data_IF_876781692534
#
_entry.id   IF_876781692534
#
_cell.length_a   1.000
_cell.length_b   1.000
_cell.length_c   1.000
_cell.angle_alpha   90.00
_cell.angle_beta   90.00
_cell.angle_gamma   90.00
#
_symmetry.space_group_name_H-M   'P 1'
#
loop_
_entity.id
_entity.type
_entity.pdbx_description
1 polymer ?
#
# COMPACT_ATOMS: atom_id res chain seq x y z
N UNK A 1 3.03 11.57 25.90
CA UNK A 1 4.54 11.35 25.22
C UNK A 1 4.19 12.67 24.11
N UNK A 2 5.24 13.28 23.58
CA UNK A 2 5.42 14.51 22.67
C UNK A 2 5.53 13.90 21.30
N UNK A 3 6.56 13.07 21.50
CA UNK A 3 7.30 11.70 20.30
C UNK A 3 6.54 11.26 19.57
N UNK A 4 5.42 10.15 20.57
CA UNK A 4 4.26 9.75 19.84
C UNK A 4 3.28 10.21 19.22
N UNK A 5 2.83 12.02 19.82
CA UNK A 5 1.96 12.24 18.86
C UNK A 5 2.44 12.77 17.74
N UNK A 6 3.52 13.40 17.47
CA UNK A 6 4.17 13.62 15.87
C UNK A 6 4.47 12.38 15.28
N UNK A 7 4.99 11.54 16.11
CA UNK A 7 5.27 10.44 15.28
C UNK A 7 2.86 10.00 14.19
N UNK A 8 1.97 9.74 15.08
CA UNK A 8 0.99 9.75 15.48
C UNK A 8 0.70 10.68 13.75
N UNK A 9 0.85 12.27 13.68
CA UNK A 9 -0.11 12.99 12.83
C UNK A 9 1.18 13.13 11.68
N UNK A 10 2.69 12.64 11.85
CA UNK A 10 3.26 12.12 10.61
C UNK A 10 2.82 11.06 9.78
N UNK A 11 2.04 10.04 10.36
CA UNK A 11 1.58 8.51 10.08
C UNK A 11 0.19 9.06 9.06
N UNK A 12 -0.61 9.63 9.98
CA UNK A 12 -2.07 10.39 9.75
C UNK A 12 -1.84 11.20 8.28
N UNK A 13 -1.19 12.01 8.34
CA UNK A 13 -1.09 12.97 6.96
C UNK A 13 -0.13 12.12 5.78
N UNK A 14 0.20 10.99 6.60
CA UNK A 14 1.05 10.01 5.27
C UNK A 14 0.23 9.67 4.32
N UNK A 15 -0.99 8.94 5.44
CA UNK A 15 -1.69 7.87 4.84
C UNK A 15 -3.41 8.69 4.66
N UNK A 16 -3.77 9.57 5.10
CA UNK A 16 -4.51 10.31 4.69
C UNK A 16 -4.65 10.77 3.33
N UNK A 17 -4.54 10.10 2.33
CA UNK A 17 -4.74 9.91 0.88
C UNK A 17 -5.28 9.17 -0.15
N UNK A 18 -5.57 9.37 -0.93
CA UNK A 18 -6.16 8.82 -2.22
C UNK A 18 -5.47 8.26 -3.26
N UNK A 19 -5.36 6.80 -3.49
CA UNK A 19 -4.17 6.11 -3.96
C UNK A 19 -4.36 6.35 -5.41
N UNK A 20 -3.79 5.92 -6.48
CA UNK A 20 -3.43 5.56 -7.80
C UNK A 20 -4.00 4.49 -7.93
N UNK A 21 -5.32 3.89 -8.46
CA UNK A 21 -5.82 2.59 -8.54
C UNK A 21 -6.62 2.35 -9.79
N UNK A 22 -6.22 2.31 -10.63
CA UNK A 22 -5.96 1.91 -12.34
C UNK A 22 -5.72 0.38 -12.66
N UNK A 23 -6.60 0.12 -13.12
CA UNK A 23 -6.72 -1.60 -13.86
C UNK A 23 -6.44 -1.57 -15.84
N UNK A 24 -6.02 -2.52 -15.69
CA UNK A 24 -5.92 -2.56 -17.24
C UNK A 24 -5.09 -1.56 -18.02
N UNK A 25 -4.24 -0.83 -17.28
CA UNK A 25 -3.34 0.46 -18.02
C UNK A 25 -2.04 0.27 -18.76
N UNK A 26 -1.49 1.14 -19.94
CA UNK A 26 -0.35 0.25 -20.42
C UNK A 26 0.45 1.27 -20.00
N UNK A 27 1.75 0.28 -20.36
CA UNK A 27 3.68 0.44 -19.95
C UNK A 27 3.67 1.61 -21.39
N UNK A 28 3.93 3.05 -21.03
CA UNK A 28 4.16 3.78 -22.26
C UNK A 28 5.87 3.62 -22.02
N UNK A 29 6.71 3.44 -21.24
CA UNK A 29 7.66 2.58 -21.70
C UNK A 29 8.67 2.61 -19.93
N UNK A 30 9.69 2.20 -20.04
CA UNK A 30 10.49 1.70 -18.62
C UNK A 30 11.84 2.10 -18.68
N UNK A 31 12.01 2.76 -17.63
CA UNK A 31 13.92 3.00 -17.33
C UNK A 31 14.40 1.89 -16.75
N UNK A 32 15.70 2.62 -16.15
CA UNK A 32 16.27 1.67 -14.94
C UNK A 32 16.00 1.87 -14.10
N UNK A 33 14.79 2.29 -13.56
CA UNK A 33 14.01 2.55 -12.46
C UNK A 33 12.84 3.10 -12.15
N UNK A 34 12.20 3.38 -13.29
CA UNK A 34 11.32 3.69 -13.73
C UNK A 34 10.14 3.00 -14.45
N UNK A 35 8.73 2.94 -14.25
CA UNK A 35 7.93 2.52 -15.10
C UNK A 35 6.59 3.53 -15.11
N UNK A 36 6.43 4.00 -16.66
CA UNK A 36 5.58 5.08 -17.36
C UNK A 36 4.62 4.44 -17.81
N UNK A 37 4.13 4.68 -16.70
CA UNK A 37 2.25 4.34 -17.79
C UNK A 37 1.07 5.55 -18.11
N UNK A 38 0.75 4.82 -19.04
CA UNK A 38 -0.07 5.97 -19.30
C UNK A 38 -1.65 5.33 -19.02
N UNK A 39 -2.47 6.32 -18.26
CA UNK A 39 -3.66 5.39 -17.48
C UNK A 39 -4.83 5.65 -18.99
N UNK A 40 -4.96 6.46 -19.53
CA UNK A 40 -5.88 6.60 -20.87
C UNK A 40 -6.70 7.85 -20.10
N UNK A 41 -6.75 8.10 -18.73
CA UNK A 41 -7.52 8.67 -18.33
C UNK A 41 -7.37 9.98 -18.31
N UNK A 42 -8.29 11.23 -18.08
CA UNK A 42 -8.03 12.90 -18.57
C UNK A 42 -8.52 13.30 -17.18
N UNK A 43 -7.13 14.07 -16.82
CA UNK A 43 -7.47 15.02 -15.78
C UNK A 43 -7.72 17.03 -15.95
N UNK A 44 -8.65 17.54 -16.38
CA UNK A 44 -8.50 18.54 -17.23
C UNK A 44 -8.04 18.66 -18.41
N UNK A 45 -8.39 17.50 -19.20
CA UNK A 45 -8.34 17.52 -20.51
C UNK A 45 -6.87 17.14 -21.27
N UNK A 46 -5.80 16.78 -20.18
CA UNK A 46 -4.70 16.59 -20.13
C UNK A 46 -4.86 14.70 -19.84
N UNK A 47 -4.19 13.86 -20.47
CA UNK A 47 -4.02 12.60 -20.35
C UNK A 47 -3.13 12.51 -18.65
N UNK A 48 -3.79 11.71 -17.88
CA UNK A 48 -2.88 11.30 -16.46
C UNK A 48 -2.38 10.44 -17.23
N UNK A 49 -0.67 10.67 -16.61
CA UNK A 49 0.15 9.37 -16.61
C UNK A 49 0.56 9.26 -14.88
N UNK A 50 0.81 7.96 -14.17
CA UNK A 50 1.57 7.29 -13.23
C UNK A 50 3.18 6.77 -13.72
N UNK A 51 4.03 7.80 -13.37
CA UNK A 51 5.46 7.57 -12.88
C UNK A 51 5.67 6.56 -11.78
N UNK A 52 5.93 5.56 -11.71
CA UNK A 52 6.21 4.50 -10.41
C UNK A 52 7.81 4.20 -10.62
N UNK A 53 8.73 5.14 -9.62
CA UNK A 53 9.84 4.72 -9.03
C UNK A 53 9.72 3.36 -8.59
N UNK A 54 10.96 2.51 -8.81
CA UNK A 54 11.58 1.09 -8.53
C UNK A 54 12.71 1.12 -7.87
N UNK A 55 13.27 -0.19 -7.63
CA UNK A 55 14.61 -0.67 -7.52
C UNK A 55 15.28 -1.43 -8.96
N UNK A 56 16.45 -1.17 -8.68
CA UNK A 56 16.97 -1.85 -9.72
C UNK A 56 16.72 -3.43 -9.73
N UNK A 57 16.38 -4.04 -11.01
CA UNK A 57 16.24 -5.37 -11.52
C UNK A 57 14.57 -5.25 -11.72
N UNK A 58 13.95 -4.42 -10.81
CA UNK A 58 12.67 -4.83 -10.93
C UNK A 58 11.74 -4.28 -12.59
N UNK A 59 12.53 -3.31 -13.01
CA UNK A 59 11.89 -2.75 -14.52
C UNK A 59 11.98 -3.86 -15.22
N UNK A 60 13.33 -4.80 -15.41
CA UNK A 60 13.60 -5.74 -16.37
C UNK A 60 11.94 -6.91 -16.40
N UNK A 61 11.31 -6.98 -15.40
CA UNK A 61 10.15 -7.97 -15.70
C UNK A 61 9.03 -7.21 -16.91
N UNK A 62 9.33 -6.20 -16.65
CA UNK A 62 8.53 -5.33 -17.49
C UNK A 62 9.00 -4.46 -18.77
N UNK A 63 8.20 -4.68 -20.05
CA UNK A 63 8.31 -3.96 -21.26
C UNK A 63 7.53 -3.08 -21.78
N UNK A 64 7.24 -2.17 -22.54
CA UNK A 64 6.52 -1.42 -23.38
C UNK A 64 5.31 -1.89 -23.68
N UNK A 65 4.14 -1.34 -23.75
CA UNK A 65 2.99 -2.05 -24.28
C UNK A 65 2.55 -3.20 -23.19
N UNK A 66 2.92 -4.09 -22.00
CA UNK A 66 2.88 -4.26 -20.92
C UNK A 66 1.17 -3.81 -20.66
N UNK A 67 0.25 -4.79 -19.66
CA UNK A 67 -0.90 -4.57 -19.26
C UNK A 67 -0.59 -4.34 -17.81
N UNK A 68 -1.31 -3.77 -16.59
CA UNK A 68 -0.34 -3.55 -15.71
C UNK A 68 -1.58 -3.13 -14.98
N UNK A 69 -2.22 -3.31 -13.32
CA UNK A 69 -2.90 -2.98 -12.48
C UNK A 69 -1.50 -2.22 -12.14
N UNK A 70 -2.18 -0.70 -11.47
CA UNK A 70 -1.38 0.12 -10.59
C UNK A 70 -2.31 0.14 -9.36
N UNK A 71 -1.36 0.08 -8.03
CA UNK A 71 -2.15 0.87 -7.18
C UNK A 71 -0.56 1.32 -5.78
N UNK A 72 -0.88 2.70 -6.47
CA UNK A 72 0.33 3.28 -5.64
C UNK A 72 -0.13 4.65 -4.69
N UNK A 73 0.86 5.05 -3.82
CA UNK A 73 0.35 5.94 -3.07
C UNK A 73 1.07 7.32 -3.83
N UNK A 74 0.29 8.13 -4.41
CA UNK A 74 0.72 9.63 -4.79
C UNK A 74 2.34 10.25 -3.55
N UNK A 75 3.67 10.22 -3.65
CA UNK A 75 4.19 11.06 -2.84
C UNK A 75 4.54 12.68 -3.06
N UNK A 76 4.04 13.18 -4.34
CA UNK A 76 4.21 14.18 -5.15
C UNK A 76 2.97 14.76 -5.68
N UNK A 77 2.44 16.14 -5.42
CA UNK A 77 1.55 16.50 -6.84
C UNK A 77 2.15 17.36 -7.26
N UNK A 78 2.78 16.82 -8.60
CA UNK A 78 3.77 18.05 -9.39
C UNK A 78 3.16 17.54 -11.23
N UNK A 79 3.43 18.78 -11.68
CA UNK A 79 2.35 19.17 -12.58
C UNK A 79 0.66 18.21 -13.10
N UNK A 80 -0.35 18.64 -13.42
CA UNK A 80 -1.60 18.29 -13.39
C UNK A 80 -2.06 17.10 -14.17
N UNK A 81 -0.59 16.24 -14.78
CA UNK A 81 -1.25 15.10 -15.65
C UNK A 81 -0.30 14.36 -15.06
N UNK A 82 0.57 14.02 -13.94
CA UNK A 82 1.94 13.14 -13.78
C UNK A 82 1.37 12.67 -12.54
N UNK A 83 1.07 11.08 -11.65
CA UNK A 83 0.95 11.16 -10.35
C UNK A 83 1.83 10.37 -10.00
N UNK A 84 2.99 11.04 -9.36
CA UNK A 84 4.61 9.95 -8.82
C UNK A 84 4.26 9.08 -7.75
N UNK A 85 4.35 7.77 -8.04
CA UNK A 85 4.88 6.91 -6.90
C UNK A 85 5.88 6.10 -6.71
N UNK A 86 5.59 5.09 -5.80
CA UNK A 86 6.90 4.60 -5.64
C UNK A 86 6.25 2.90 -5.48
N UNK A 87 7.17 1.79 -6.58
CA UNK A 87 6.19 0.60 -6.81
C UNK A 87 4.83 0.86 -7.14
N UNK A 88 3.85 -0.90 -6.59
CA UNK A 88 2.02 -0.51 -6.72
C UNK A 88 1.86 -1.14 -8.09
N UNK A 89 2.82 -1.55 -8.78
CA UNK A 89 2.68 -2.24 -10.12
C UNK A 89 2.47 -3.51 -10.24
N UNK A 90 1.77 -4.28 -10.45
CA UNK A 90 1.65 -6.18 -10.91
C UNK A 90 0.83 -6.14 -12.22
N UNK A 91 1.59 -6.84 -12.94
CA UNK A 91 0.95 -7.03 -14.43
C UNK A 91 -0.48 -7.52 -14.37
N UNK A 92 -1.18 -7.03 -15.13
CA UNK A 92 -2.39 -7.34 -15.58
C UNK A 92 -3.27 -8.68 -15.71
N UNK A 93 -3.84 -9.32 -15.14
CA UNK A 93 -4.31 -10.56 -15.60
C UNK A 93 -5.83 -10.19 -15.69
N UNK A 94 -6.61 -11.28 -16.98
CA UNK A 94 -8.14 -11.05 -16.96
C UNK A 94 -8.31 -11.90 -15.78
N UNK A 95 -7.92 -12.97 -14.90
CA UNK A 95 -8.27 -14.04 -13.80
C UNK A 95 -9.78 -13.39 -13.40
N UNK A 96 -10.95 -13.75 -13.49
CA UNK A 96 -12.24 -12.85 -13.08
C UNK A 96 -11.82 -12.26 -12.01
N UNK A 97 -12.57 -10.95 -11.64
CA UNK A 97 -12.62 -10.47 -10.10
C UNK A 97 -13.45 -10.88 -8.91
N UNK A 98 -13.12 -12.60 -8.67
CA UNK A 98 -13.57 -12.59 -7.19
C UNK A 98 -12.62 -12.26 -6.34
N UNK A 99 -13.68 -11.19 -5.81
CA UNK A 99 -12.54 -10.31 -4.76
C UNK A 99 -12.46 -11.29 -3.39
N UNK A 100 -10.94 -11.14 -3.11
CA UNK A 100 -10.46 -12.32 -2.23
C UNK A 100 -10.63 -11.78 -0.95
N UNK A 101 -11.19 -12.48 0.26
CA UNK A 101 -11.33 -12.10 1.34
C UNK A 101 -10.30 -12.60 2.08
N UNK A 102 -8.92 -12.43 2.81
CA UNK A 102 -8.31 -12.75 3.97
C UNK A 102 -9.06 -12.89 5.21
N UNK A 103 -8.38 -13.88 6.07
CA UNK A 103 -8.85 -13.93 7.37
C UNK A 103 -7.93 -13.13 8.07
N UNK A 104 -8.61 -12.09 9.16
CA UNK A 104 -7.74 -11.26 9.85
C UNK A 104 -8.31 -11.37 11.27
N UNK A 105 -7.18 -11.24 12.05
CA UNK A 105 -6.84 -11.29 13.35
C UNK A 105 -6.45 -9.97 13.97
N UNK A 106 -7.66 -9.08 14.78
CA UNK A 106 -7.09 -8.16 15.33
C UNK A 106 -6.59 -8.30 16.94
N UNK A 107 -5.50 -8.40 17.23
CA UNK A 107 -5.08 -9.01 18.87
C UNK A 107 -4.58 -7.38 19.51
N UNK A 108 -5.69 -7.02 20.52
CA UNK A 108 -5.47 -5.44 21.09
C UNK A 108 -5.05 -6.38 22.51
N UNK A 109 -4.05 -6.02 23.22
CA UNK A 109 -3.68 -6.20 24.57
C UNK A 109 -3.57 -7.74 24.94
N UNK A 110 -3.06 -8.67 24.09
CA UNK A 110 -3.78 -9.88 24.38
C UNK A 110 -5.39 -10.37 23.67
N UNK A 111 -5.75 -9.79 23.74
CA UNK A 111 -7.35 -9.98 23.33
C UNK A 111 -7.62 -10.03 22.15
N UNK A 112 -7.90 -11.51 21.52
CA UNK A 112 -7.99 -11.45 19.73
C UNK A 112 -9.49 -11.05 19.25
N UNK A 113 -9.85 -11.10 18.40
CA UNK A 113 -10.97 -10.51 17.38
C UNK A 113 -10.88 -10.63 16.17
N UNK A 114 -11.81 -11.67 15.42
CA UNK A 114 -11.64 -11.47 14.09
C UNK A 114 -12.29 -10.54 13.24
N UNK A 115 -11.64 -10.08 12.45
CA UNK A 115 -12.26 -9.03 11.62
C UNK A 115 -12.74 -9.52 10.68
N UNK A 116 -13.81 -8.32 10.09
CA UNK A 116 -14.90 -8.63 9.25
C UNK A 116 -13.94 -8.66 7.52
N UNK A 117 -14.66 -9.70 7.33
CA UNK A 117 -13.81 -10.45 5.76
C UNK A 117 -13.51 -9.03 4.81
N UNK A 118 -14.42 -8.34 4.75
CA UNK A 118 -14.37 -7.05 3.99
C UNK A 118 -13.41 -6.31 4.17
N UNK A 119 -12.58 -6.42 5.50
CA UNK A 119 -11.62 -5.35 5.73
C UNK A 119 -10.50 -5.27 4.30
N UNK A 120 -10.22 -5.97 4.35
CA UNK A 120 -9.16 -6.24 3.17
C UNK A 120 -9.51 -6.73 2.05
N UNK A 121 -10.14 -5.98 0.76
CA UNK A 121 -10.95 -6.92 -0.39
C UNK A 121 -9.91 -6.39 -1.37
N UNK A 122 -9.26 -7.25 -1.57
CA UNK A 122 -8.44 -7.16 -3.15
C UNK A 122 -9.28 -8.09 -4.29
N UNK A 123 -9.02 -7.31 -5.60
CA UNK A 123 -10.01 -8.10 -6.44
C UNK A 123 -9.32 -8.56 -7.85
N UNK A 124 -7.74 -8.20 -7.19
CA UNK A 124 -6.57 -9.04 -8.52
C UNK A 124 -5.66 -10.00 -7.51
N UNK A 125 -5.79 -10.78 -8.64
CA UNK A 125 -4.69 -12.21 -8.09
C UNK A 125 -3.53 -12.29 -7.72
N UNK A 126 -2.47 -10.82 -8.00
CA UNK A 126 -1.37 -10.49 -7.53
C UNK A 126 -1.80 -9.34 -7.02
N UNK A 127 -0.94 -8.86 -6.22
CA UNK A 127 -1.13 -7.30 -5.19
C UNK A 127 0.26 -7.11 -4.55
N UNK A 128 0.44 -5.97 -4.31
CA UNK A 128 1.66 -5.66 -3.85
C UNK A 128 1.41 -5.19 -2.26
N UNK A 129 2.60 -5.53 -1.25
CA UNK A 129 2.39 -5.17 0.24
C UNK A 129 2.08 -3.73 0.28
N UNK A 130 2.49 -2.67 -0.52
CA UNK A 130 1.84 -1.51 -0.30
C UNK A 130 0.29 -1.58 -0.52
N UNK A 131 -0.51 -2.00 -1.28
CA UNK A 131 -1.90 -1.94 -2.03
C UNK A 131 -2.35 -2.45 -0.14
N UNK A 132 -1.79 -3.52 0.39
CA UNK A 132 -2.11 -4.60 1.14
C UNK A 132 -2.15 -3.63 2.80
N UNK A 133 -0.68 -2.87 2.85
CA UNK A 133 -0.56 -2.32 3.89
C UNK A 133 -1.46 -0.73 3.86
N UNK A 134 -1.66 -0.25 2.96
CA UNK A 134 -2.29 0.71 3.08
C UNK A 134 -4.30 0.83 3.33
N UNK A 135 -5.15 -0.38 2.76
CA UNK A 135 -5.98 -0.62 3.29
C UNK A 135 -6.34 -1.11 4.43
N UNK A 136 -5.49 -1.83 5.35
CA UNK A 136 -5.27 -2.10 6.71
C UNK A 136 -4.70 -1.01 7.42
N UNK A 137 -3.91 -0.02 6.72
CA UNK A 137 -3.69 1.66 7.79
C UNK A 137 -5.71 2.21 7.61
N UNK A 138 -5.87 2.65 6.08
CA UNK A 138 -6.89 3.02 6.18
C UNK A 138 -8.23 2.84 7.13
N UNK A 139 -8.14 0.91 6.97
CA UNK A 139 -9.09 0.30 7.59
C UNK A 139 -8.95 1.24 9.46
N UNK A 140 -8.08 0.11 9.72
CA UNK A 140 -7.15 0.86 11.45
C UNK A 140 -7.37 2.54 11.72
N UNK A 141 -7.31 3.56 10.87
CA UNK A 141 -6.98 4.37 11.25
C UNK A 141 -9.07 4.73 10.94
N UNK A 142 -9.64 4.82 10.04
CA UNK A 142 -11.36 5.11 10.43
C UNK A 142 -12.29 4.20 11.62
N UNK A 143 -11.78 3.12 11.75
CA UNK A 143 -12.74 2.42 12.73
C UNK A 143 -11.95 2.53 14.27
N UNK A 144 -10.73 2.78 14.44
CA UNK A 144 -9.92 2.55 15.51
C UNK A 144 -9.18 4.18 15.77
N UNK A 145 -9.31 5.23 15.10
CA UNK A 145 -8.22 6.12 14.86
C UNK A 145 -6.86 6.11 15.30
N UNK A 146 -6.34 5.23 14.86
CA UNK A 146 -4.67 4.39 15.46
C UNK A 146 -3.73 5.78 15.47
N UNK A 147 -4.16 6.77 14.53
CA UNK A 147 -3.43 7.81 14.31
C UNK A 147 -3.92 9.42 14.87
N UNK A 148 -4.53 9.21 15.62
CA UNK A 148 -5.02 10.57 16.14
C UNK A 148 -4.08 10.95 17.54
N UNK A 149 -4.35 12.33 17.30
CA UNK A 149 -2.85 12.21 18.36
C UNK A 149 -3.21 11.52 19.95
N UNK A 150 -4.93 11.67 20.41
CA UNK A 150 -4.86 11.56 22.01
C UNK A 150 -5.11 10.12 21.80
N UNK A 151 -5.52 9.25 20.70
CA UNK A 151 -5.57 7.43 20.40
C UNK A 151 -4.74 6.94 21.86
N UNK A 152 -5.23 5.75 21.96
CA UNK A 152 -5.06 5.09 23.07
C UNK A 152 -3.32 3.89 22.73
N UNK A 153 -3.48 3.81 21.04
CA UNK A 153 -2.72 3.07 20.59
C UNK A 153 -0.80 3.37 20.60
N UNK A 154 0.12 2.46 20.90
CA UNK A 154 1.38 3.16 21.14
C UNK A 154 2.43 2.85 20.25
N UNK A 155 2.12 1.34 19.93
CA UNK A 155 2.82 0.68 18.91
C UNK A 155 1.71 0.02 18.59
N UNK A 156 2.06 -0.91 17.08
CA UNK A 156 1.37 -1.68 16.31
C UNK A 156 2.45 -2.47 15.04
N UNK A 157 2.10 -3.85 14.65
CA UNK A 157 2.68 -4.27 13.77
C UNK A 157 1.09 -4.76 13.24
N UNK A 158 1.98 -5.02 11.74
CA UNK A 158 0.98 -6.32 10.44
C UNK A 158 2.03 -7.27 10.41
N UNK A 159 0.94 -8.30 10.27
CA UNK A 159 1.79 -9.35 9.47
C UNK A 159 1.14 -10.39 8.21
N UNK A 160 1.21 -10.27 7.20
CA UNK A 160 0.62 -11.15 6.51
C UNK A 160 1.65 -12.45 6.51
N UNK A 161 0.96 -13.54 6.44
CA UNK A 161 1.01 -14.51 6.79
C UNK A 161 0.58 -15.98 5.27
N UNK A 162 1.90 -16.28 4.39
CA UNK A 162 2.06 -16.84 3.55
C UNK A 162 1.62 -18.71 4.64
N UNK A 163 1.24 -19.17 3.41
CA UNK A 163 0.60 -20.61 3.62
C UNK A 163 1.90 -21.76 3.97
N UNK A 164 3.44 -21.25 3.36
CA UNK A 164 4.42 -21.75 3.68
C UNK A 164 5.12 -21.29 4.84
N UNK A 165 4.16 -20.79 5.73
CA UNK A 165 4.99 -20.28 7.02
C UNK A 165 5.42 -19.22 7.04
N UNK A 166 6.05 -17.97 5.86
CA UNK A 166 6.74 -16.98 6.07
C UNK A 166 6.04 -15.73 6.66
N UNK A 167 6.54 -14.87 7.29
CA UNK A 167 5.61 -14.17 7.64
C UNK A 167 6.35 -12.16 7.19
N UNK A 168 5.16 -11.49 6.86
CA UNK A 168 5.73 -9.81 6.03
C UNK A 168 5.09 -9.62 7.10
N UNK A 169 6.20 -8.39 8.13
CA UNK A 169 6.00 -7.65 9.03
C UNK A 169 5.88 -5.77 8.62
N UNK A 170 5.05 -5.21 8.53
CA UNK A 170 4.86 -4.02 8.73
C UNK A 170 5.06 -3.24 9.95
N UNK A 171 5.58 -2.54 10.55
CA UNK A 171 5.35 -1.59 11.47
C UNK A 171 4.74 -0.41 11.23
N UNK A 172 3.54 -0.48 12.54
CA UNK A 172 2.65 0.57 12.31
C UNK A 172 2.55 2.18 13.10
N UNK A 173 3.56 1.61 14.04
CA UNK A 173 4.67 3.31 14.50
C UNK A 173 5.56 3.31 14.39
N UNK A 174 6.64 2.88 13.27
CA UNK A 174 7.87 2.92 13.17
C UNK A 174 8.68 4.37 13.73
N UNK A 175 9.23 4.62 14.70
CA UNK A 175 9.74 6.07 14.90
C UNK A 175 10.85 6.47 14.08
N UNK A 176 10.93 5.86 13.05
CA UNK A 176 11.80 6.65 12.06
C UNK A 176 11.18 7.71 11.23
N UNK A 177 9.75 7.08 11.30
CA UNK A 177 8.85 8.12 10.13
C UNK A 177 8.25 9.31 10.81
N UNK A 178 9.11 9.62 11.57
CA UNK A 178 8.88 10.95 12.43
C UNK A 178 9.14 12.27 11.65
N UNK A 179 8.37 13.05 11.47
CA UNK A 179 8.08 14.08 10.60
C UNK A 179 8.73 13.97 8.70
N UNK A 180 8.85 13.22 8.68
CA UNK A 180 8.76 12.20 7.48
C UNK A 180 7.71 13.21 6.43
N UNK A 181 8.45 13.71 5.45
CA UNK A 181 7.46 13.77 3.49
C UNK A 181 6.61 12.40 3.71
N UNK A 182 6.07 12.69 2.78
CA UNK A 182 5.44 11.44 1.75
C UNK A 182 6.22 10.72 0.91
N UNK A 183 7.44 11.64 0.25
CA UNK A 183 8.03 11.02 -0.42
C UNK A 183 9.39 10.08 0.15
N UNK A 184 9.71 10.80 1.53
CA UNK A 184 10.68 9.68 2.19
C UNK A 184 9.72 8.65 2.66
N UNK A 185 8.95 8.54 3.36
CA UNK A 185 7.73 7.43 4.18
C UNK A 185 7.65 6.51 2.96
N UNK A 186 7.13 6.68 1.47
CA UNK A 186 6.72 6.07 0.66
C UNK A 186 7.74 5.06 0.10
N UNK A 187 8.82 5.50 -0.14
CA UNK A 187 10.10 4.78 -0.55
C UNK A 187 10.68 3.95 -0.16
N UNK A 188 10.11 3.14 0.67
CA UNK A 188 9.82 1.43 1.16
C UNK A 188 8.88 0.71 0.33
N UNK A 189 8.20 1.25 -0.33
CA UNK A 189 7.64 0.53 -1.78
C UNK A 189 8.19 0.55 -2.60
N UNK A 190 9.51 0.91 -3.09
CA UNK A 190 10.40 0.97 -4.37
C UNK A 190 10.41 -0.35 -4.63
N UNK A 191 10.36 -1.74 -3.62
CA UNK A 191 11.32 -3.08 -3.52
C UNK A 191 9.65 -3.39 -4.73
N UNK A 192 8.50 -2.76 -4.75
CA UNK A 192 7.62 -3.17 -5.41
C UNK A 192 6.99 -5.04 -4.86
N UNK A 193 7.00 -5.40 -3.80
CA UNK A 193 6.96 -6.44 -3.19
C UNK A 193 5.06 -7.02 -3.74
N UNK A 194 5.53 -8.36 -4.82
CA UNK A 194 4.01 -8.83 -5.04
C UNK A 194 4.04 -10.28 -4.06
N UNK A 195 2.66 -10.17 -4.08
CA UNK A 195 2.04 -11.93 -3.43
C UNK A 195 1.30 -12.14 -4.55
N UNK A 196 1.07 -13.35 -4.26
CA UNK A 196 0.27 -14.17 -5.24
C UNK A 196 -1.31 -14.45 -3.94
N UNK A 197 -2.11 -13.84 -4.35
CA UNK A 197 -3.54 -14.49 -3.09
C UNK A 197 -3.56 -15.52 -2.84
N UNK A 198 -3.84 -16.71 -3.72
CA UNK A 198 -3.44 -18.07 -3.40
C UNK A 198 -2.12 -18.73 -2.63
N UNK A 199 -1.28 -17.62 -2.20
CA UNK A 199 -0.02 -18.00 -1.42
C UNK A 199 -0.86 -17.07 0.14
N UNK A 200 -1.27 -16.42 0.23
CA UNK A 200 -1.52 -16.15 1.46
C UNK A 200 -2.82 -16.92 2.13
N UNK A 201 -2.49 -16.96 3.63
CA UNK A 201 -3.15 -17.73 4.65
C UNK A 201 -4.15 -16.65 5.54
N UNK A 202 -3.69 -15.65 6.02
CA UNK A 202 -3.99 -14.79 6.80
C UNK A 202 -3.30 -13.84 7.25
N UNK A 203 -4.34 -12.69 7.97
CA UNK A 203 -3.40 -11.80 8.50
C UNK A 203 -3.59 -11.55 9.63
N UNK A 204 -1.95 -10.91 10.56
CA UNK A 204 -2.48 -10.62 12.24
C UNK A 204 -2.01 -8.78 12.15
N UNK A 205 -2.76 -8.35 13.19
CA UNK A 205 -2.80 -6.86 13.26
C UNK A 205 -2.42 -7.11 15.04
N UNK A 206 -1.17 -6.63 15.74
CA UNK A 206 -1.28 -6.69 16.80
C UNK A 206 -0.97 -5.06 17.57
N UNK A 207 -2.02 -4.27 18.33
CA UNK A 207 -1.98 -3.35 18.57
C UNK A 207 -1.98 -3.29 20.27
N UNK A 208 -1.12 -2.47 20.81
CA UNK A 208 -0.67 -1.91 22.00
C UNK A 208 -1.55 -0.64 22.56
N UNK A 209 -1.99 -0.72 23.99
CA UNK A 209 -1.96 0.56 24.32
C UNK A 209 -1.17 1.04 25.77
N UNK A 210 -1.62 2.12 26.22
CA UNK A 210 -1.27 2.57 27.57
C UNK A 210 -2.10 2.29 28.43
#
# INVERSE_FOLDING_TARGET
DENLKDLKRSLRFAYNITPCDYENVEIAFVTTNSIHINTKQKRSECILYVDSIVSLGITDQFIKGDKVDVFGLPYNFSPPYVDNIYGGIVKHSNQGNKSLQFVGILNQDGKETYLPSEVVRIKKKQFTLQEFDFKIRKFLMEKYNIYDSESRYTSGSLFLATKDSKHYEVDLFNKDDKLLSRDSFFKRYKDNKIFNSEEISHFDIYLKTY
#
